data_IF_759678051809
#
_entry.id   IF_759678051809
#
_cell.length_a   1.000
_cell.length_b   1.000
_cell.length_c   1.000
_cell.angle_alpha   90.00
_cell.angle_beta   90.00
_cell.angle_gamma   90.00
#
_symmetry.space_group_name_H-M   'P 1'
#
loop_
_entity.id
_entity.type
_entity.pdbx_description
1 polymer ?
#
# COMPACT_ATOMS: atom_id res chain seq x y z
N UNK A 1 -1.82 3.15 -23.92
CA UNK A 1 -1.23 2.16 -23.00
C UNK A 1 -1.01 2.25 -21.99
N UNK A 2 -1.89 2.34 -21.01
CA UNK A 2 -1.39 2.91 -19.45
C UNK A 2 -2.50 2.23 -18.44
N UNK A 3 -2.33 1.49 -18.02
CA UNK A 3 -3.80 0.00 -17.34
C UNK A 3 -3.13 -0.41 -16.28
N UNK A 4 -1.56 -0.89 -16.57
CA UNK A 4 -0.55 -1.28 -15.35
C UNK A 4 -1.06 -0.32 -13.85
N UNK A 5 -0.62 1.03 -13.93
CA UNK A 5 -0.65 1.98 -12.92
C UNK A 5 -1.78 2.02 -11.89
N UNK A 6 -3.12 1.10 -12.55
CA UNK A 6 -4.11 0.94 -11.86
C UNK A 6 -4.12 -0.43 -10.38
N UNK A 7 -3.77 -1.32 -11.27
CA UNK A 7 -3.58 -2.22 -10.72
C UNK A 7 -2.56 -2.77 -9.56
N UNK A 8 -1.43 -2.05 -9.29
CA UNK A 8 -0.78 -2.42 -8.12
C UNK A 8 -1.51 -1.28 -7.19
N UNK A 9 -1.74 -0.16 -7.59
CA UNK A 9 -2.58 0.70 -6.54
C UNK A 9 -3.76 -0.05 -5.81
N UNK A 10 -4.42 -0.38 -7.06
CA UNK A 10 -5.75 -1.31 -6.16
C UNK A 10 -5.59 -2.41 -5.29
N UNK A 11 -4.26 -3.63 -5.66
CA UNK A 11 -4.26 -4.00 -4.76
C UNK A 11 -3.13 -3.88 -3.35
N UNK A 12 -2.99 -2.65 -3.39
CA UNK A 12 -2.05 -1.87 -2.50
C UNK A 12 -2.76 -1.08 -1.35
N UNK A 13 -4.50 -0.88 -1.85
CA UNK A 13 -5.01 -0.49 -1.10
C UNK A 13 -5.75 -1.25 -0.42
N UNK A 14 -6.36 -2.28 -1.19
CA UNK A 14 -6.29 -3.74 -0.11
C UNK A 14 -5.70 -4.50 0.50
N UNK A 15 -4.67 -3.88 0.44
CA UNK A 15 -3.77 -4.81 1.50
C UNK A 15 -3.43 -4.01 2.97
N UNK A 16 -3.39 -2.90 2.44
CA UNK A 16 -3.51 -1.21 3.85
C UNK A 16 -4.36 -1.63 4.32
N UNK A 17 -5.95 -1.73 3.95
CA UNK A 17 -7.12 -2.06 4.08
C UNK A 17 -7.07 -3.03 5.43
N UNK A 18 -6.21 -3.88 4.72
CA UNK A 18 -6.33 -5.48 5.67
C UNK A 18 -5.60 -5.24 7.14
N UNK A 19 -4.11 -4.62 6.64
CA UNK A 19 -2.92 -4.84 7.82
C UNK A 19 -3.62 -3.34 8.54
N UNK A 20 -3.86 -1.80 8.32
CA UNK A 20 -3.67 -1.25 8.72
C UNK A 20 -4.69 -0.09 9.08
N UNK A 21 -6.22 -0.91 8.31
CA UNK A 21 -7.20 -0.31 8.01
C UNK A 21 -7.46 1.50 7.95
N UNK A 22 -8.29 1.65 8.53
CA UNK A 22 -8.61 3.39 8.92
C UNK A 22 -7.30 4.09 9.42
N UNK A 23 -6.52 3.35 10.05
CA UNK A 23 -5.61 4.27 10.49
C UNK A 23 -4.57 4.28 8.88
N UNK A 24 -4.12 3.51 8.34
CA UNK A 24 -3.52 3.90 7.26
C UNK A 24 -4.05 4.71 6.06
N UNK A 25 -5.64 4.47 6.12
CA UNK A 25 -6.42 5.56 5.43
C UNK A 25 -6.56 6.58 5.61
N UNK A 26 -6.35 7.44 6.77
CA UNK A 26 -5.88 8.68 7.66
C UNK A 26 -4.74 8.93 7.34
N UNK A 27 -3.86 8.28 7.19
CA UNK A 27 -2.28 8.48 6.65
C UNK A 27 -2.07 9.26 5.02
N UNK A 28 -2.77 7.94 4.29
CA UNK A 28 -2.90 8.45 3.07
C UNK A 28 -3.10 10.03 2.54
N UNK A 29 -4.56 9.87 3.29
CA UNK A 29 -5.38 11.30 3.28
C UNK A 29 -4.37 12.40 3.48
N UNK A 30 -4.02 12.44 4.43
CA UNK A 30 -3.33 13.46 5.09
C UNK A 30 -1.76 14.09 4.13
N UNK A 31 -1.37 13.13 3.25
CA UNK A 31 -0.29 12.70 2.69
C UNK A 31 -0.84 13.89 1.24
N UNK A 32 -2.10 13.22 1.07
CA UNK A 32 -3.09 13.92 -0.20
C UNK A 32 -2.52 15.38 -0.12
N UNK A 33 -2.83 16.18 0.44
CA UNK A 33 -2.54 17.48 0.76
C UNK A 33 -1.04 18.04 0.84
N UNK A 34 -0.36 17.36 0.92
CA UNK A 34 1.46 17.61 1.01
C UNK A 34 1.86 16.91 0.82
N UNK A 35 2.44 15.91 -0.20
CA UNK A 35 2.86 15.06 -0.91
C UNK A 35 2.01 13.90 -1.20
N UNK A 36 1.07 14.01 -2.50
CA UNK A 36 0.20 12.86 -3.16
C UNK A 36 1.03 11.74 -3.44
N UNK A 37 2.54 12.40 -4.40
CA UNK A 37 2.82 11.41 -4.94
C UNK A 37 3.79 9.94 -3.89
N UNK A 38 3.71 10.50 -2.81
CA UNK A 38 4.25 9.83 -2.09
C UNK A 38 3.14 9.04 -1.57
N UNK A 39 1.86 9.58 -0.84
CA UNK A 39 1.19 8.35 -0.61
C UNK A 39 0.83 7.85 -1.82
N UNK A 40 0.67 8.04 -2.77
CA UNK A 40 0.71 6.85 -4.24
C UNK A 40 2.00 5.64 -3.90
N UNK A 41 2.87 6.53 -3.57
CA UNK A 41 3.95 5.59 -3.68
C UNK A 41 3.91 4.43 -2.63
N UNK A 42 3.30 4.83 -1.56
CA UNK A 42 3.56 3.80 -0.15
C UNK A 42 1.98 2.73 -0.37
N UNK A 43 1.24 3.16 -1.04
CA UNK A 43 -0.33 2.36 -0.96
C UNK A 43 0.55 1.28 -2.55
N UNK A 44 1.69 1.78 -3.35
CA UNK A 44 1.46 1.21 -5.01
C UNK A 44 2.95 0.24 -4.19
N UNK A 45 4.30 0.61 -3.85
CA UNK A 45 5.35 -0.30 -3.53
C UNK A 45 5.20 -1.15 -2.13
N UNK A 46 5.17 -0.40 -0.56
CA UNK A 46 4.68 -1.35 0.59
C UNK A 46 3.76 -2.17 0.27
N UNK A 47 2.70 -2.00 -0.07
CA UNK A 47 1.77 -2.69 0.24
C UNK A 47 0.90 -3.08 -1.08
N UNK A 48 1.26 -2.64 -2.50
CA UNK A 48 0.94 -3.42 -3.86
C UNK A 48 1.80 -4.37 -4.14
N UNK A 49 3.22 -4.20 -3.44
CA UNK A 49 4.07 -4.92 -4.01
C UNK A 49 5.18 -6.15 -3.11
N UNK A 50 5.18 -5.18 -1.60
CA UNK A 50 5.83 -6.15 -1.17
C UNK A 50 5.04 -6.58 0.01
N UNK A 51 3.84 -6.50 1.35
CA UNK A 51 3.39 -7.15 1.59
C UNK A 51 2.00 -7.85 0.82
N UNK A 52 1.94 -7.55 -0.17
CA UNK A 52 1.36 -8.69 -1.23
C UNK A 52 2.00 -9.74 -1.82
N UNK A 53 3.64 -10.32 -1.65
CA UNK A 53 4.01 -11.10 -2.03
C UNK A 53 3.48 -12.30 -1.21
N UNK A 54 3.61 -13.55 -2.36
CA UNK A 54 3.26 -14.72 -1.71
C UNK A 54 4.91 -15.33 -1.32
N UNK A 55 4.27 -15.48 -0.25
CA UNK A 55 5.92 -16.36 0.88
C UNK A 55 5.52 -15.87 2.15
N UNK A 56 6.62 -15.43 2.66
CA UNK A 56 6.24 -14.72 4.49
C UNK A 56 5.39 -14.69 4.38
N UNK A 57 4.44 -15.34 5.54
CA UNK A 57 3.76 -14.65 6.42
C UNK A 57 3.30 -12.90 7.33
N UNK A 58 2.33 -12.18 7.03
CA UNK A 58 2.73 -11.14 7.76
C UNK A 58 4.04 -10.67 9.22
N UNK A 59 3.42 -11.74 9.98
CA UNK A 59 4.03 -11.91 11.02
C UNK A 59 5.74 -12.11 10.57
N UNK A 60 6.15 -12.69 9.68
CA UNK A 60 7.62 -13.12 9.04
C UNK A 60 8.15 -12.06 8.80
N UNK A 61 7.48 -11.21 8.45
CA UNK A 61 7.77 -9.84 7.86
C UNK A 61 8.10 -8.67 8.34
N UNK A 62 7.74 -8.57 9.61
CA UNK A 62 7.66 -7.62 10.75
C UNK A 62 9.10 -8.04 11.68
N UNK A 63 9.53 -9.14 11.67
CA UNK A 63 10.82 -9.17 12.18
C UNK A 63 12.06 -9.53 11.38
N UNK A 64 12.05 -8.90 9.99
CA UNK A 64 13.12 -9.08 9.21
C UNK A 64 13.79 -7.97 8.90
#
# INVERSE_FOLDING_TARGET
MFLEENERYARGWEKLQEIDGAAGERVIDFLNDIAPDLGRYIVEFPFGDVYSRPGLDLKSREIA
#
